data_IF_945497940074
#
_entry.id   IF_945497940074
#
_cell.length_a   1.000
_cell.length_b   1.000
_cell.length_c   1.000
_cell.angle_alpha   90.00
_cell.angle_beta   90.00
_cell.angle_gamma   90.00
#
_symmetry.space_group_name_H-M   'P 1'
#
loop_
_entity.id
_entity.type
_entity.pdbx_description
1 polymer ?
#
# COMPACT_ATOMS: atom_id res chain seq x y z
N UNK A 1 22.38 -0.10 34.56
CA UNK A 1 20.54 -0.44 33.96
C UNK A 1 20.98 0.04 32.22
N UNK A 2 20.70 -0.74 31.36
CA UNK A 2 20.65 -0.81 29.88
C UNK A 2 18.94 -0.39 30.15
N UNK A 3 19.54 1.16 29.49
CA UNK A 3 18.41 2.27 29.49
C UNK A 3 17.87 1.70 27.87
N UNK A 4 16.09 0.85 28.09
CA UNK A 4 15.78 0.35 26.53
C UNK A 4 15.77 1.30 25.91
N UNK A 5 15.95 1.48 24.69
CA UNK A 5 15.49 2.24 23.46
C UNK A 5 14.25 2.82 23.15
N UNK A 6 13.93 3.82 22.90
CA UNK A 6 12.81 4.73 23.12
C UNK A 6 12.05 3.95 21.76
N UNK A 7 10.83 3.38 21.20
CA UNK A 7 10.07 3.29 20.09
C UNK A 7 9.40 4.57 19.39
N UNK A 8 10.25 4.69 18.20
CA UNK A 8 9.85 5.65 17.92
C UNK A 8 8.72 5.29 16.09
N UNK A 9 7.67 5.39 16.25
CA UNK A 9 6.78 5.61 14.85
C UNK A 9 7.08 6.95 13.93
N UNK A 10 6.93 6.26 12.69
CA UNK A 10 7.28 7.51 11.85
C UNK A 10 6.12 7.23 10.92
N UNK A 11 5.34 8.17 10.03
CA UNK A 11 4.11 8.38 9.19
C UNK A 11 5.14 8.63 7.56
N UNK A 12 4.50 8.29 7.26
CA UNK A 12 5.40 8.46 5.74
C UNK A 12 5.21 8.23 4.50
N UNK A 13 5.13 9.43 3.60
CA UNK A 13 5.05 9.41 2.49
C UNK A 13 6.07 8.79 1.22
N UNK A 14 5.42 8.50 0.00
CA UNK A 14 6.58 8.16 -1.01
C UNK A 14 6.07 7.77 -2.46
N UNK A 15 6.64 8.62 -3.47
CA UNK A 15 6.09 7.94 -4.54
C UNK A 15 7.09 6.70 -4.96
N UNK A 16 6.52 5.31 -5.23
CA UNK A 16 7.16 4.26 -5.33
C UNK A 16 7.94 4.15 -6.96
N UNK A 17 7.18 5.20 -7.62
CA UNK A 17 7.58 5.15 -9.24
C UNK A 17 9.01 4.60 -9.70
N UNK A 18 9.70 4.94 -9.20
CA UNK A 18 11.86 4.41 -8.85
C UNK A 18 11.99 3.51 -7.85
N UNK A 19 11.11 2.91 -7.08
CA UNK A 19 11.22 1.97 -5.90
C UNK A 19 10.79 0.40 -6.67
N UNK A 20 11.65 -0.67 -6.55
CA UNK A 20 11.47 -2.09 -6.17
C UNK A 20 10.55 -2.32 -5.16
N UNK A 21 10.03 -1.39 -4.48
CA UNK A 21 8.78 -1.50 -3.62
C UNK A 21 9.58 -1.41 -2.34
N UNK A 22 8.49 -1.63 -1.09
CA UNK A 22 9.18 -1.49 0.53
C UNK A 22 10.16 -1.90 0.51
N UNK A 23 10.10 -3.99 0.78
CA UNK A 23 11.31 -4.38 1.10
C UNK A 23 12.30 -4.40 0.48
N UNK A 24 13.19 -4.01 1.49
CA UNK A 24 14.72 -4.22 0.98
C UNK A 24 15.14 -5.99 0.49
N UNK A 25 16.12 -5.73 -0.79
CA UNK A 25 16.08 -7.07 -1.50
C UNK A 25 17.53 -6.82 -1.59
N UNK A 26 17.65 -8.21 -1.20
CA UNK A 26 19.17 -8.57 -1.09
C UNK A 26 19.09 -10.04 -1.98
N UNK A 27 20.76 -10.04 -2.84
CA UNK A 27 20.70 -11.63 -3.64
C UNK A 27 22.09 -11.75 -3.44
N UNK A 28 22.93 -12.69 -2.70
CA UNK A 28 24.45 -12.93 -2.52
C UNK A 28 24.93 -11.62 -1.10
N UNK A 29 24.07 -10.94 -0.44
CA UNK A 29 24.74 -9.95 0.37
C UNK A 29 24.42 -8.43 -0.45
N UNK A 30 24.23 -8.62 -1.58
CA UNK A 30 24.37 -7.39 -2.09
C UNK A 30 22.85 -6.90 -2.75
N UNK A 31 22.55 -5.31 -2.59
CA UNK A 31 21.43 -4.69 -2.60
C UNK A 31 21.55 -5.06 -4.41
N UNK A 32 20.36 -5.57 -4.31
CA UNK A 32 19.60 -5.42 -6.14
C UNK A 32 18.97 -4.46 -6.73
N UNK A 33 18.52 -3.32 -5.66
CA UNK A 33 17.59 -2.47 -6.40
C UNK A 33 17.36 -1.54 -5.23
N UNK A 34 16.46 -0.50 -5.33
CA UNK A 34 16.67 0.65 -5.00
C UNK A 34 15.16 0.61 -4.49
N UNK A 35 15.10 0.40 -2.89
CA UNK A 35 13.55 0.32 -1.77
C UNK A 35 13.80 1.29 -0.51
N UNK A 36 12.67 1.91 -0.68
CA UNK A 36 11.89 2.77 0.73
C UNK A 36 12.35 2.61 1.83
N UNK A 37 12.62 0.69 2.40
CA UNK A 37 12.87 0.48 3.18
C UNK A 37 14.61 0.66 3.27
N UNK A 38 15.03 0.82 2.52
CA UNK A 38 17.07 0.76 2.94
C UNK A 38 17.26 2.12 2.19
N UNK A 39 16.81 2.76 2.32
CA UNK A 39 16.79 4.70 2.23
C UNK A 39 16.86 5.55 3.66
N UNK A 40 15.48 4.63 4.03
CA UNK A 40 15.23 5.07 5.51
C UNK A 40 16.29 4.59 6.13
N UNK A 41 16.75 3.47 6.32
CA UNK A 41 17.60 2.59 7.23
C UNK A 41 18.77 3.21 7.31
N UNK A 42 19.32 3.56 5.77
CA UNK A 42 20.58 4.49 5.69
C UNK A 42 20.60 5.73 5.98
N UNK A 43 19.43 6.29 6.05
CA UNK A 43 19.26 7.45 6.14
C UNK A 43 19.32 8.00 8.27
N UNK A 44 18.71 7.18 9.36
CA UNK A 44 18.68 6.77 10.04
C UNK A 44 20.04 6.29 10.80
N UNK A 45 20.78 5.28 9.97
CA UNK A 45 22.15 5.41 10.58
C UNK A 45 23.24 6.65 10.53
N UNK A 46 23.42 7.41 9.23
CA UNK A 46 23.56 8.33 9.42
C UNK A 46 23.11 9.40 10.88
N UNK A 47 22.11 9.15 11.14
CA UNK A 47 21.74 10.56 12.22
C UNK A 47 21.74 9.82 13.49
N UNK A 48 21.72 8.08 13.86
CA UNK A 48 21.72 7.65 14.88
C UNK A 48 23.38 6.90 15.07
N UNK A 49 23.88 7.05 14.01
CA UNK A 49 25.59 6.65 14.08
C UNK A 49 25.43 4.83 14.56
N UNK A 50 24.48 4.28 14.15
CA UNK A 50 24.06 3.33 14.58
C UNK A 50 22.93 2.63 13.31
N UNK A 51 23.31 1.39 12.97
CA UNK A 51 22.61 0.37 12.06
C UNK A 51 21.12 0.19 12.78
N UNK A 52 20.11 0.33 12.24
CA UNK A 52 18.56 0.90 12.83
C UNK A 52 17.91 0.02 11.93
N UNK A 53 17.20 -1.08 12.09
CA UNK A 53 16.33 -1.80 11.15
C UNK A 53 14.95 -1.02 11.40
N UNK A 54 14.18 -0.49 10.21
CA UNK A 54 13.02 -0.16 10.12
C UNK A 54 11.56 -1.72 10.22
N UNK A 55 10.59 -1.27 11.36
CA UNK A 55 9.58 -2.52 10.79
C UNK A 55 8.02 -1.75 10.24
N UNK A 56 7.90 -1.85 9.06
CA UNK A 56 7.00 -1.48 8.12
C UNK A 56 5.54 -1.88 8.78
N UNK A 57 4.56 -1.02 8.62
CA UNK A 57 2.43 -1.92 8.85
C UNK A 57 2.26 -2.78 7.73
N UNK A 58 3.19 -2.50 6.51
CA UNK A 58 2.63 -3.57 5.65
C UNK A 58 3.59 -3.47 4.44
N UNK A 59 4.11 -4.28 3.55
CA UNK A 59 4.68 -4.41 2.05
C UNK A 59 4.09 -3.85 1.10
N UNK A 60 4.53 -2.62 0.01
CA UNK A 60 4.18 -2.28 -1.02
C UNK A 60 4.58 -2.53 -2.20
N UNK A 61 4.35 -3.36 -3.27
CA UNK A 61 5.09 -3.47 -4.81
C UNK A 61 6.17 -2.46 -5.18
N UNK A 62 6.50 -3.01 -6.11
CA UNK A 62 7.23 -2.03 -6.98
C UNK A 62 6.06 -1.17 -7.79
N UNK A 63 6.71 0.43 -7.89
CA UNK A 63 5.62 1.33 -8.35
C UNK A 63 4.48 1.37 -7.26
N UNK A 64 4.11 0.71 -6.15
CA UNK A 64 3.48 1.16 -5.38
C UNK A 64 3.52 2.97 -4.54
N UNK A 65 2.25 3.65 -4.67
CA UNK A 65 2.71 4.74 -3.67
C UNK A 65 2.42 4.13 -2.37
N UNK A 66 2.87 5.39 -1.34
CA UNK A 66 1.75 5.69 -0.02
C UNK A 66 1.53 7.30 0.15
N UNK A 67 0.54 7.37 1.16
CA UNK A 67 0.60 8.77 1.11
C UNK A 67 0.65 8.76 2.99
N UNK A 68 0.31 7.42 3.56
CA UNK A 68 0.41 7.51 5.24
C UNK A 68 0.77 5.83 5.53
N UNK A 69 2.17 5.28 4.81
CA UNK A 69 2.56 3.99 5.48
C UNK A 69 2.90 4.72 6.99
N UNK A 70 3.19 3.67 7.43
CA UNK A 70 3.53 3.39 9.10
C UNK A 70 4.61 2.44 9.03
N UNK A 71 5.71 2.90 10.12
CA UNK A 71 6.71 2.06 10.38
C UNK A 71 7.18 2.57 11.68
N UNK A 72 8.24 1.79 12.41
CA UNK A 72 8.87 1.85 13.57
C UNK A 72 10.36 1.77 13.70
N UNK A 73 11.13 2.52 14.48
CA UNK A 73 11.94 1.94 14.98
C UNK A 73 12.86 2.20 16.00
N UNK A 74 13.82 1.66 16.98
CA UNK A 74 14.01 2.18 18.31
C UNK A 74 15.07 2.61 18.05
N UNK A 75 15.35 4.10 19.01
CA UNK A 75 16.07 5.38 18.94
C UNK A 75 17.14 4.84 19.99
N UNK A 76 18.33 4.87 20.44
CA UNK A 76 18.97 5.14 21.33
C UNK A 76 19.10 6.58 21.95
N UNK A 77 18.61 7.55 21.48
CA UNK A 77 18.97 8.89 21.31
C UNK A 77 17.67 9.26 22.50
N UNK A 78 17.35 9.61 23.14
CA UNK A 78 16.52 9.67 24.27
C UNK A 78 16.33 11.04 24.64
N UNK A 79 16.83 12.34 24.05
CA UNK A 79 16.94 13.71 23.85
C UNK A 79 16.26 13.86 22.54
N UNK A 80 16.13 13.56 21.76
CA UNK A 80 15.62 13.85 20.22
C UNK A 80 14.42 13.80 20.38
N UNK A 81 13.58 15.17 20.32
CA UNK A 81 11.95 15.30 20.61
C UNK A 81 11.99 14.45 18.84
N UNK A 82 10.21 14.36 18.92
CA UNK A 82 9.85 13.53 17.41
C UNK A 82 10.02 14.60 16.12
N UNK A 83 9.57 15.77 16.51
CA UNK A 83 10.07 16.77 15.16
C UNK A 83 11.21 16.59 14.84
N UNK A 84 12.46 16.83 15.30
CA UNK A 84 13.34 16.35 15.00
C UNK A 84 14.12 15.15 14.21
N UNK A 85 13.27 14.32 14.37
CA UNK A 85 13.28 12.80 13.49
C UNK A 85 12.56 13.13 11.97
N UNK A 86 11.43 14.25 12.21
CA UNK A 86 11.17 14.57 11.02
C UNK A 86 12.20 15.69 10.39
N UNK A 87 12.63 16.60 10.40
CA UNK A 87 13.53 17.44 10.19
C UNK A 87 14.82 16.74 9.68
N UNK A 88 15.29 15.83 10.55
CA UNK A 88 16.87 15.40 10.70
C UNK A 88 16.01 14.20 8.91
N UNK A 89 15.27 13.83 8.95
CA UNK A 89 15.72 12.50 8.28
C UNK A 89 14.61 12.71 6.48
N UNK A 90 14.23 14.29 6.91
CA UNK A 90 13.71 15.05 5.34
C UNK A 90 14.85 15.76 5.02
N UNK A 91 16.09 16.14 5.92
CA UNK A 91 17.53 16.78 5.43
C UNK A 91 18.56 15.88 4.46
N UNK A 92 17.90 14.36 4.54
CA UNK A 92 18.86 13.64 3.83
C UNK A 92 17.62 12.82 3.24
N UNK A 93 16.35 12.35 3.38
CA UNK A 93 16.02 11.25 2.42
C UNK A 93 15.77 12.36 1.07
N UNK A 94 15.87 11.49 -0.16
CA UNK A 94 15.65 11.87 -1.21
C UNK A 94 14.17 12.55 -1.93
N UNK A 95 14.49 13.19 -2.46
CA UNK A 95 12.47 14.15 -2.71
C UNK A 95 11.15 13.35 -3.07
N UNK A 96 11.59 12.08 -3.25
CA UNK A 96 10.17 11.03 -3.19
C UNK A 96 10.10 9.83 -2.09
N UNK A 97 10.88 10.73 -0.62
CA UNK A 97 10.43 9.83 0.71
C UNK A 97 10.29 11.09 1.21
N UNK A 98 9.46 11.00 1.94
CA UNK A 98 9.11 12.40 3.07
C UNK A 98 8.42 11.80 4.31
N UNK A 99 8.80 12.14 5.59
CA UNK A 99 8.75 11.74 6.94
C UNK A 99 7.28 12.88 7.11
N UNK A 100 6.06 12.58 7.15
CA UNK A 100 5.42 13.81 7.29
C UNK A 100 4.71 13.64 9.17
N UNK A 101 5.09 12.83 10.01
CA UNK A 101 5.12 12.62 11.34
C UNK A 101 6.15 11.52 11.72
N UNK A 102 6.06 12.24 13.45
CA UNK A 102 6.94 11.16 14.05
C UNK A 102 6.45 10.98 15.77
N UNK A 103 6.29 10.07 16.37
CA UNK A 103 5.70 9.56 17.79
C UNK A 103 6.23 8.57 18.37
N UNK A 104 6.35 9.21 19.42
CA UNK A 104 7.05 7.77 20.68
C UNK A 104 5.96 6.89 21.14
N UNK A 105 6.02 6.02 20.48
CA UNK A 105 5.21 4.70 20.53
C UNK A 105 5.54 3.89 22.83
N UNK A 106 4.44 3.27 22.82
CA UNK A 106 4.64 1.88 23.56
C UNK A 106 5.91 0.80 23.03
N UNK A 107 6.59 0.59 23.93
CA UNK A 107 8.13 -0.11 23.38
C UNK A 107 7.70 -1.26 23.11
N UNK A 108 6.34 -1.96 23.27
CA UNK A 108 6.00 -3.20 22.64
C UNK A 108 5.02 -3.17 21.54
N UNK A 109 4.73 -1.95 21.01
CA UNK A 109 4.17 -1.26 19.67
C UNK A 109 4.82 -1.81 18.46
N UNK A 110 4.09 -2.50 17.50
CA UNK A 110 4.85 -2.92 16.06
C UNK A 110 4.05 -2.58 15.13
N UNK A 111 4.91 -1.68 13.82
CA UNK A 111 3.58 -1.41 13.24
C UNK A 111 3.06 -2.27 12.19
N UNK A 112 3.74 -3.12 11.86
CA UNK A 112 3.43 -4.42 11.25
C UNK A 112 1.67 -5.25 12.25
N UNK A 113 2.06 -5.64 13.37
CA UNK A 113 1.45 -6.75 14.36
C UNK A 113 0.38 -5.84 15.18
N UNK A 114 0.59 -4.75 15.49
CA UNK A 114 -0.52 -3.69 16.16
C UNK A 114 -1.72 -3.37 15.52
N UNK A 115 -1.64 -3.20 14.08
CA UNK A 115 -2.37 -2.47 13.29
C UNK A 115 -3.71 -3.43 12.53
N UNK A 116 -5.03 -2.51 12.46
CA UNK A 116 -6.30 -3.16 12.84
C UNK A 116 -6.36 -3.40 11.62
N UNK A 117 -6.75 -2.43 10.75
CA UNK A 117 -6.33 -2.17 9.34
C UNK A 117 -5.48 -1.24 8.49
N UNK A 118 -5.55 -1.69 6.95
CA UNK A 118 -5.14 -0.56 5.99
C UNK A 118 -6.15 -0.47 5.07
N UNK A 119 -6.17 0.56 4.76
CA UNK A 119 -6.93 1.58 3.73
C UNK A 119 -6.10 1.99 2.26
N UNK A 120 -6.72 0.92 0.96
CA UNK A 120 -5.75 1.39 0.03
C UNK A 120 -6.64 2.17 -0.86
N UNK A 121 -6.07 3.05 -1.28
CA UNK A 121 -6.67 4.03 -2.68
C UNK A 121 -6.30 3.52 -4.12
N UNK A 122 -6.77 3.49 -4.79
CA UNK A 122 -6.57 3.62 -6.54
C UNK A 122 -7.07 4.36 -7.62
N UNK A 123 -6.45 5.20 -8.21
CA UNK A 123 -6.65 5.93 -8.71
C UNK A 123 -6.38 5.59 -10.20
N UNK A 124 -7.40 6.25 -11.50
CA UNK A 124 -7.77 5.92 -12.69
C UNK A 124 -8.47 7.09 -12.95
N UNK A 125 -7.45 7.64 -14.59
CA UNK A 125 -7.96 8.88 -15.52
C UNK A 125 -9.01 7.75 -15.87
N UNK A 126 -9.97 8.75 -15.99
CA UNK A 126 -11.41 8.42 -17.44
C UNK A 126 -10.65 9.35 -18.61
N UNK A 127 -10.19 10.34 -18.50
CA UNK A 127 -10.05 11.43 -19.52
C UNK A 127 -9.51 10.58 -20.67
N UNK A 128 -9.58 11.11 -21.57
CA UNK A 128 -9.17 10.73 -23.25
C UNK A 128 -7.61 10.55 -22.62
N UNK A 129 -6.74 11.52 -22.40
CA UNK A 129 -5.41 12.39 -22.21
C UNK A 129 -4.75 12.34 -20.42
N UNK A 130 -4.12 11.73 -20.12
CA UNK A 130 -3.50 11.87 -18.57
C UNK A 130 -3.21 12.86 -18.82
N UNK A 131 -3.33 13.99 -17.80
CA UNK A 131 -2.15 15.63 -17.70
C UNK A 131 -0.64 14.96 -17.24
N UNK A 132 0.55 15.49 -17.75
CA UNK A 132 2.01 14.72 -17.61
C UNK A 132 2.03 14.53 -16.46
N UNK A 133 1.58 15.32 -15.25
CA UNK A 133 2.06 15.27 -13.59
C UNK A 133 1.47 14.18 -13.20
N UNK A 134 0.21 13.62 -13.93
CA UNK A 134 -0.54 12.78 -12.94
C UNK A 134 -0.12 11.22 -13.65
N UNK A 135 0.68 10.90 -15.01
CA UNK A 135 0.74 9.79 -15.63
C UNK A 135 1.14 8.48 -14.90
N UNK A 136 2.16 9.21 -13.87
CA UNK A 136 3.14 8.38 -12.74
C UNK A 136 1.78 7.74 -11.61
N UNK A 137 1.06 8.36 -11.79
CA UNK A 137 0.28 8.14 -10.66
C UNK A 137 -0.97 7.83 -10.50
N UNK A 138 -1.81 7.51 -11.92
CA UNK A 138 -3.30 7.34 -12.23
C UNK A 138 -2.79 6.16 -13.27
N UNK A 139 -3.70 4.84 -13.48
CA UNK A 139 -3.98 4.48 -14.61
C UNK A 139 -5.23 5.12 -15.46
N UNK A 140 -4.88 5.33 -16.84
CA UNK A 140 -5.94 6.14 -17.89
C UNK A 140 -6.74 4.91 -18.12
N UNK A 141 -7.74 4.85 -17.98
CA UNK A 141 -8.58 3.94 -18.57
C UNK A 141 -9.45 4.02 -20.04
N UNK A 142 -9.19 5.79 -20.12
CA UNK A 142 -9.89 6.62 -21.38
C UNK A 142 -11.37 6.31 -21.51
N UNK A 143 -12.31 5.78 -20.26
CA UNK A 143 -13.76 6.23 -20.65
C UNK A 143 -14.17 6.44 -19.13
N UNK A 144 -15.85 6.72 -19.30
CA UNK A 144 -16.16 6.84 -17.62
C UNK A 144 -16.98 5.76 -17.50
N UNK A 145 -16.67 4.47 -16.29
CA UNK A 145 -17.40 3.76 -15.86
C UNK A 145 -18.93 3.97 -15.38
N UNK A 146 -19.39 2.78 -15.31
CA UNK A 146 -20.69 2.75 -14.54
C UNK A 146 -20.43 2.66 -13.02
N UNK A 147 -20.72 4.51 -12.02
CA UNK A 147 -20.16 3.60 -10.91
C UNK A 147 -21.65 2.85 -10.40
N UNK A 148 -22.85 3.17 -10.84
CA UNK A 148 -23.40 2.15 -9.91
C UNK A 148 -23.24 0.57 -10.00
N UNK A 149 -23.07 0.11 -10.74
CA UNK A 149 -22.41 -0.96 -11.56
C UNK A 149 -21.13 -1.63 -11.02
N UNK A 150 -19.84 -0.48 -10.52
CA UNK A 150 -18.45 -1.17 -9.84
C UNK A 150 -18.81 -1.27 -8.39
N UNK A 151 -19.86 -0.19 -7.74
CA UNK A 151 -20.66 -0.41 -6.64
C UNK A 151 -21.10 -1.63 -6.13
N UNK A 152 -22.00 -1.66 -7.16
CA UNK A 152 -22.27 -3.67 -6.64
C UNK A 152 -21.25 -4.27 -6.89
N UNK A 153 -20.63 -4.78 -7.41
CA UNK A 153 -19.30 -5.32 -7.36
C UNK A 153 -18.93 -5.20 -6.44
N UNK A 154 -18.07 -3.83 -5.51
CA UNK A 154 -17.61 -3.58 -4.55
C UNK A 154 -18.45 -4.09 -3.85
N UNK A 155 -19.42 -3.88 -3.26
CA UNK A 155 -20.71 -4.47 -2.22
C UNK A 155 -20.09 -6.04 -1.31
N UNK A 156 -19.69 -6.81 -2.98
CA UNK A 156 -19.96 -8.16 -2.48
C UNK A 156 -18.61 -8.60 -1.87
N UNK A 157 -17.74 -7.64 -1.99
CA UNK A 157 -16.33 -7.41 -0.88
C UNK A 157 -16.63 -7.17 0.38
N UNK A 158 -17.43 -6.98 0.94
CA UNK A 158 -17.83 -6.65 2.53
C UNK A 158 -17.90 -8.22 3.23
N UNK A 159 -17.29 -8.01 4.39
CA UNK A 159 -16.94 -9.00 5.64
C UNK A 159 -15.79 -10.29 4.99
N UNK A 160 -15.93 -11.17 5.76
CA UNK A 160 -14.67 -12.56 5.59
C UNK A 160 -15.17 -13.07 4.45
N UNK A 161 -14.52 -13.15 3.59
CA UNK A 161 -14.04 -14.53 2.43
C UNK A 161 -12.92 -14.37 1.78
N UNK A 162 -12.58 -16.15 1.37
CA UNK A 162 -11.54 -16.50 1.04
C UNK A 162 -11.13 -15.81 -0.58
N UNK A 163 -10.15 -14.78 -0.93
CA UNK A 163 -9.68 -14.13 -1.67
C UNK A 163 -8.74 -14.76 -2.83
N UNK A 164 -8.37 -16.16 -2.80
CA UNK A 164 -7.89 -16.59 -3.81
C UNK A 164 -7.97 -16.42 -5.31
N UNK A 165 -8.79 -16.27 -5.31
CA UNK A 165 -8.99 -15.15 -7.18
C UNK A 165 -8.45 -14.36 -7.20
N UNK A 166 -8.17 -12.88 -6.58
CA UNK A 166 -7.54 -12.39 -6.47
C UNK A 166 -6.06 -12.27 -5.95
N UNK A 167 -5.42 -13.27 -5.48
CA UNK A 167 -4.22 -13.62 -4.98
C UNK A 167 -2.78 -13.42 -6.37
N UNK A 168 -1.94 -12.93 -6.28
CA UNK A 168 -0.52 -13.60 -6.76
C UNK A 168 -0.30 -15.09 -7.12
N UNK A 169 -0.03 -15.55 -8.11
CA UNK A 169 0.55 -16.98 -7.80
C UNK A 169 1.64 -17.29 -6.96
N UNK A 170 2.48 -16.67 -6.86
CA UNK A 170 3.29 -16.65 -6.19
C UNK A 170 3.07 -16.02 -4.68
N UNK A 171 2.03 -16.23 -3.88
CA UNK A 171 1.48 -15.38 -3.08
C UNK A 171 1.53 -16.47 -1.41
N UNK A 172 2.80 -16.28 -0.63
CA UNK A 172 2.72 -17.29 0.27
C UNK A 172 2.26 -16.85 1.47
N UNK A 173 0.85 -16.32 1.05
CA UNK A 173 0.09 -16.28 2.71
C UNK A 173 -0.29 -17.76 3.22
N UNK A 174 -0.59 -18.15 4.22
CA UNK A 174 -1.10 -19.26 5.06
C UNK A 174 -2.71 -19.31 4.78
N UNK A 175 -3.14 -18.07 5.21
CA UNK A 175 -4.83 -18.48 4.62
C UNK A 175 -5.10 -17.24 3.67
N UNK A 176 -6.09 -17.60 2.63
CA UNK A 176 -6.46 -16.25 1.85
C UNK A 176 -7.37 -15.72 2.49
N UNK A 177 -7.90 -16.26 3.68
CA UNK A 177 -9.22 -15.37 4.02
C UNK A 177 -8.87 -14.19 4.63
N UNK A 178 -9.23 -12.94 4.37
CA UNK A 178 -9.51 -11.75 4.52
C UNK A 178 -10.55 -10.68 5.10
N UNK A 179 -10.52 -10.10 5.94
CA UNK A 179 -11.90 -9.05 6.56
C UNK A 179 -12.04 -7.59 5.79
N UNK A 180 -13.08 -7.73 4.81
CA UNK A 180 -12.96 -5.84 3.94
C UNK A 180 -14.14 -5.51 5.01
N UNK A 181 -13.89 -4.24 5.38
CA UNK A 181 -14.65 -3.32 6.34
C UNK A 181 -15.27 -2.69 5.29
N UNK A 182 -15.03 -2.43 4.49
CA UNK A 182 -15.28 -1.62 3.47
C UNK A 182 -14.44 -1.45 1.76
N UNK A 183 -15.31 -1.52 0.71
CA UNK A 183 -15.06 -1.00 -0.60
C UNK A 183 -15.90 -0.25 -1.12
N UNK A 184 -15.21 0.70 -1.81
CA UNK A 184 -16.34 1.36 -2.96
C UNK A 184 -15.46 2.32 -3.92
N UNK A 185 -16.49 2.91 -4.79
CA UNK A 185 -15.51 3.42 -5.69
C UNK A 185 -16.46 5.24 -5.68
N UNK A 186 -15.70 5.88 -5.93
CA UNK A 186 -16.29 7.09 -5.80
C UNK A 186 -15.38 8.44 -7.32
N UNK A 187 -15.72 9.15 -7.43
CA UNK A 187 -15.66 10.02 -8.62
C UNK A 187 -14.80 11.36 -8.09
N UNK A 188 -13.87 11.46 -7.82
CA UNK A 188 -12.70 12.77 -7.20
C UNK A 188 -12.40 13.48 -8.45
N UNK A 189 -12.83 14.98 -8.63
CA UNK A 189 -12.52 15.35 -9.76
C UNK A 189 -13.29 14.54 -11.31
N UNK A 190 -11.58 14.23 -11.91
CA UNK A 190 -11.64 13.55 -13.29
C UNK A 190 -11.72 12.21 -12.97
N UNK A 191 -10.83 11.79 -11.71
CA UNK A 191 -10.36 10.44 -11.34
C UNK A 191 -11.53 9.64 -10.80
N UNK A 192 -11.80 8.44 -11.54
CA UNK A 192 -12.03 7.20 -10.57
C UNK A 192 -11.18 6.86 -9.77
N UNK A 193 -11.92 6.78 -8.23
CA UNK A 193 -11.00 6.00 -7.11
C UNK A 193 -11.74 5.03 -6.52
N UNK A 194 -11.00 4.05 -6.66
CA UNK A 194 -11.32 2.78 -5.64
C UNK A 194 -10.92 2.87 -4.41
N UNK A 195 -11.12 2.68 -3.26
CA UNK A 195 -11.22 2.23 -1.97
C UNK A 195 -11.51 0.97 -1.26
N UNK A 196 -10.33 0.88 -0.49
CA UNK A 196 -11.08 -0.31 -0.27
C UNK A 196 -10.14 -0.45 1.61
N UNK A 197 -10.90 -0.50 2.51
CA UNK A 197 -10.06 -1.00 3.77
C UNK A 197 -10.48 -2.59 4.46
N UNK A 198 -9.37 -3.09 4.83
CA UNK A 198 -9.27 -4.31 5.23
C UNK A 198 -8.40 -4.51 6.69
N UNK A 199 -8.50 -5.81 6.64
CA UNK A 199 -7.36 -6.29 8.06
C UNK A 199 -6.11 -6.72 7.36
N UNK A 200 -6.18 -7.20 6.36
CA UNK A 200 -4.78 -7.24 5.45
C UNK A 200 -4.81 -7.73 4.30
N UNK A 201 -4.08 -8.00 2.80
CA UNK A 201 -4.15 -7.83 1.65
C UNK A 201 -3.04 -9.18 1.17
N UNK A 202 -3.64 -9.85 0.05
CA UNK A 202 -2.78 -10.58 -0.20
C UNK A 202 -2.15 -9.96 -1.65
N UNK A 203 -1.38 -10.76 -1.80
CA UNK A 203 -0.10 -9.89 -2.89
C UNK A 203 -0.88 -9.80 -4.15
N UNK A 204 -0.96 -8.43 -4.29
CA UNK A 204 -1.47 -8.00 -5.72
C UNK A 204 -3.19 -8.07 -5.51
N UNK A 205 -3.52 -8.24 -4.79
CA UNK A 205 -5.07 -8.74 -4.35
C UNK A 205 -5.90 -6.86 -4.52
N UNK A 206 -5.63 -6.13 -4.08
CA UNK A 206 -6.39 -4.51 -4.33
C UNK A 206 -6.59 -4.59 -6.00
N UNK A 207 -5.27 -4.69 -7.18
CA UNK A 207 -5.01 -4.44 -8.28
C UNK A 207 -5.90 -5.63 -9.06
N UNK A 208 -5.46 -6.71 -8.43
CA UNK A 208 -6.29 -7.47 -9.13
C UNK A 208 -7.59 -7.44 -9.26
N UNK A 209 -8.58 -7.26 -8.22
CA UNK A 209 -9.98 -6.51 -7.80
C UNK A 209 -10.73 -5.76 -8.55
N UNK A 210 -9.68 -4.64 -8.57
CA UNK A 210 -9.91 -3.55 -9.45
C UNK A 210 -9.64 -4.28 -11.04
N UNK A 211 -8.99 -4.32 -11.02
CA UNK A 211 -8.64 -4.87 -13.28
C UNK A 211 -9.91 -5.88 -13.61
N UNK A 212 -10.30 -6.77 -12.47
CA UNK A 212 -11.05 -7.36 -12.78
C UNK A 212 -13.11 -7.00 -12.93
N UNK A 213 -13.18 -6.30 -11.84
CA UNK A 213 -14.31 -5.23 -11.91
C UNK A 213 -14.39 -4.31 -12.92
N UNK A 214 -13.33 -3.83 -13.68
CA UNK A 214 -13.35 -2.52 -14.67
C UNK A 214 -13.16 -3.66 -15.87
N UNK A 215 -13.06 -4.57 -16.14
CA UNK A 215 -12.75 -5.88 -16.95
C UNK A 215 -14.24 -6.01 -17.31
N UNK A 216 -14.71 -6.46 -16.21
CA UNK A 216 -16.00 -7.15 -16.28
C UNK A 216 -17.30 -5.66 -16.45
N UNK A 217 -17.12 -4.43 -16.02
CA UNK A 217 -17.89 -3.72 -16.28
C UNK A 217 -17.91 -3.32 -17.78
N UNK A 218 -16.46 -3.04 -18.37
CA UNK A 218 -16.48 -3.43 -19.92
C UNK A 218 -16.97 -3.73 -20.88
N UNK A 219 -17.14 -5.48 -20.53
CA UNK A 219 -17.72 -6.47 -21.33
C UNK A 219 -19.27 -6.70 -21.01
N UNK A 220 -19.95 -6.09 -19.95
CA UNK A 220 -21.17 -5.42 -20.00
C UNK A 220 -21.51 -6.65 -19.10
N UNK A 221 -20.75 -7.12 -18.43
CA UNK A 221 -21.04 -8.41 -17.54
C UNK A 221 -21.35 -7.42 -16.14
N UNK A 222 -22.07 -8.16 -14.44
CA UNK A 222 -22.71 -7.36 -13.61
C UNK A 222 -22.34 -8.14 -12.55
N UNK A 223 -22.73 -7.90 -11.65
CA UNK A 223 -22.32 -8.33 -10.12
C UNK A 223 -22.33 -10.09 -9.84
N UNK A 224 -23.30 -10.82 -10.42
CA UNK A 224 -23.25 -12.00 -10.66
C UNK A 224 -22.22 -12.47 -11.26
N UNK A 225 -21.73 -12.12 -12.52
CA UNK A 225 -20.38 -12.73 -12.79
C UNK A 225 -19.45 -12.64 -12.16
N UNK A 226 -19.12 -11.40 -11.34
CA UNK A 226 -18.45 -11.19 -10.18
C UNK A 226 -17.86 -12.58 -9.15
N UNK A 227 -19.28 -12.55 -8.80
CA UNK A 227 -19.58 -13.01 -7.84
C UNK A 227 -19.13 -14.48 -8.18
N UNK A 228 -19.18 -15.22 -9.33
CA UNK A 228 -19.07 -16.74 -10.07
C UNK A 228 -17.14 -16.69 -9.35
N UNK A 229 -16.64 -15.35 -10.10
CA UNK A 229 -15.04 -15.13 -9.73
C UNK A 229 -14.56 -15.72 -8.52
N UNK A 230 -15.54 -14.77 -7.58
CA UNK A 230 -15.01 -14.87 -5.71
C UNK A 230 -15.26 -16.22 -5.55
N UNK A 231 -16.06 -17.01 -5.74
CA UNK A 231 -16.18 -18.59 -5.39
C UNK A 231 -15.44 -19.20 -6.14
N UNK A 232 -15.02 -18.95 -7.04
CA UNK A 232 -14.00 -19.70 -8.06
C UNK A 232 -12.83 -20.24 -7.24
N UNK A 233 -12.26 -19.63 -6.10
CA UNK A 233 -11.21 -20.03 -5.81
C UNK A 233 -10.00 -20.20 -6.63
N UNK A 234 -10.04 -19.34 -8.09
CA UNK A 234 -9.24 -19.42 -8.95
C UNK A 234 -8.57 -18.20 -9.67
N UNK A 235 -7.46 -17.93 -9.67
CA UNK A 235 -7.18 -16.58 -10.07
C UNK A 235 -6.95 -16.59 -11.44
N UNK A 236 -6.95 -17.60 -12.42
CA UNK A 236 -7.22 -17.79 -13.79
C UNK A 236 -8.85 -17.11 -14.08
N UNK A 237 -9.42 -17.57 -13.25
CA UNK A 237 -10.88 -16.66 -13.84
C UNK A 237 -11.01 -15.29 -13.65
N UNK A 238 -10.20 -14.77 -13.11
CA UNK A 238 -9.80 -13.39 -12.56
C UNK A 238 -9.20 -12.12 -14.09
N UNK A 239 -9.87 -11.20 -13.64
CA UNK A 239 -9.28 -10.31 -14.94
C UNK A 239 -7.86 -9.96 -14.47
N UNK A 240 -7.59 -8.99 -15.22
CA UNK A 240 -5.56 -8.39 -15.70
C UNK A 240 -5.47 -7.81 -14.39
N UNK A 241 -4.27 -8.02 -13.60
CA UNK A 241 -4.26 -7.02 -12.49
C UNK A 241 -3.57 -5.22 -12.95
N UNK A 242 -4.41 -4.75 -12.12
CA UNK A 242 -4.15 -3.36 -12.45
C UNK A 242 -2.82 -2.90 -12.53
N UNK A 243 -1.96 -1.85 -13.11
CA UNK A 243 -0.61 -1.70 -12.69
C UNK A 243 -0.65 -0.82 -11.57
N UNK A 244 0.81 -0.66 -11.24
CA UNK A 244 1.21 -0.37 -9.92
C UNK A 244 1.20 0.90 -9.55
N UNK A 245 0.98 1.71 -10.95
CA UNK A 245 1.18 3.27 -10.71
C UNK A 245 0.09 4.00 -10.28
N UNK A 246 -1.40 3.41 -9.80
CA UNK A 246 -2.47 3.99 -9.40
C UNK A 246 -2.91 3.62 -7.75
N UNK A 247 -1.89 2.90 -7.35
CA UNK A 247 -2.06 2.08 -6.06
C UNK A 247 -1.47 3.08 -4.93
N UNK A 248 -2.19 3.25 -4.16
CA UNK A 248 -1.60 4.34 -2.65
C UNK A 248 -1.95 3.34 -1.44
N UNK A 249 -0.74 3.55 -0.32
CA UNK A 249 -1.33 2.93 0.99
C UNK A 249 -1.95 4.30 1.44
N UNK A 250 -3.02 4.18 2.05
CA UNK A 250 -3.77 5.33 1.89
C UNK A 250 -3.62 5.63 3.71
N UNK A 251 -4.07 4.65 4.57
CA UNK A 251 -4.20 5.10 5.75
C UNK A 251 -3.86 3.58 6.52
N UNK A 252 -3.20 3.41 7.54
CA UNK A 252 -2.84 2.57 8.56
C UNK A 252 -3.78 2.73 9.82
N UNK A 253 -4.19 2.23 10.48
CA UNK A 253 -5.50 2.15 11.29
C UNK A 253 -4.76 0.53 12.71
N UNK A 254 -5.11 1.57 13.93
CA UNK A 254 -4.36 1.38 15.15
C UNK A 254 -5.61 1.07 16.04
#
# INVERSE_FOLDING_TARGET
MCTEDDNILLTISYDGTDFCGWQKQTKHGLKTCRTIQDEIETSLEKILKRKTEIYGSGRTDSGVHAVGQIANFFSPVKSMKEENYVQALNSILPSDIRIIGAKKVDARFNARFSSKARTYRYFCNTQKFTLAHLTRYAWNIRYTPNLILLNRMANLLRGEMDFTSFAASGDASKSKNRYVEAAFFFMENEMLVFEITANAFLWHMVRSLLGTILELEKKGKNETDFARILVAKDRKKAGLTAPAKGLFLWKVLY
#
